data_IF_810859999631
#
_entry.id   IF_810859999631
#
_cell.length_a   1.000
_cell.length_b   1.000
_cell.length_c   1.000
_cell.angle_alpha   90.00
_cell.angle_beta   90.00
_cell.angle_gamma   90.00
#
_symmetry.space_group_name_H-M   'P 1'
#
loop_
_entity.id
_entity.type
_entity.pdbx_description
1 polymer ?
#
# COMPACT_ATOMS: atom_id res chain seq x y z
N UNK A 1 -16.93 -13.00 8.45
CA UNK A 1 -15.72 -14.13 8.12
C UNK A 1 -14.91 -13.30 8.89
N UNK A 2 -14.75 -14.03 10.36
CA UNK A 2 -13.56 -13.91 11.08
C UNK A 2 -12.34 -14.70 10.27
N UNK A 3 -11.51 -12.97 10.08
CA UNK A 3 -10.10 -13.72 9.65
C UNK A 3 -9.45 -13.92 10.57
N UNK A 4 -8.70 -14.82 10.50
CA UNK A 4 -7.92 -15.67 11.39
C UNK A 4 -6.64 -14.84 11.84
N UNK A 5 -6.73 -14.50 13.58
CA UNK A 5 -5.68 -13.16 13.44
C UNK A 5 -4.20 -14.39 13.00
N UNK A 6 -3.44 -13.50 12.71
CA UNK A 6 -2.23 -14.08 12.41
C UNK A 6 -1.11 -14.75 13.13
N UNK A 7 -1.48 -16.02 13.15
CA UNK A 7 0.05 -16.31 14.08
C UNK A 7 1.03 -15.95 14.43
N UNK A 8 1.75 -15.10 15.21
CA UNK A 8 3.19 -14.36 15.34
C UNK A 8 3.72 -15.55 14.51
N UNK A 9 4.82 -15.22 14.39
CA UNK A 9 6.26 -16.54 13.75
C UNK A 9 6.62 -17.21 15.25
N UNK A 10 6.41 -18.18 15.08
CA UNK A 10 6.51 -19.06 16.34
C UNK A 10 8.41 -18.55 16.83
N UNK A 11 9.15 -17.92 17.81
CA UNK A 11 10.18 -17.73 18.20
C UNK A 11 11.39 -19.00 18.46
N UNK A 12 10.55 -20.00 17.76
CA UNK A 12 12.02 -20.85 17.77
C UNK A 12 12.28 -21.55 16.53
N UNK A 13 13.19 -21.96 16.36
CA UNK A 13 14.06 -22.75 14.77
C UNK A 13 15.56 -22.11 14.90
N UNK A 14 16.15 -22.73 13.93
CA UNK A 14 17.48 -22.53 14.10
C UNK A 14 17.60 -21.28 12.91
N UNK A 15 18.45 -20.20 13.18
CA UNK A 15 19.16 -19.06 12.11
C UNK A 15 20.32 -20.04 11.10
N UNK A 16 19.24 -20.12 9.85
CA UNK A 16 20.19 -20.72 8.78
C UNK A 16 20.92 -19.09 8.16
N UNK A 17 20.27 -18.44 7.89
CA UNK A 17 20.98 -17.53 7.44
C UNK A 17 20.62 -15.19 8.12
N UNK A 18 21.33 -14.86 8.32
CA UNK A 18 20.82 -13.93 8.53
C UNK A 18 21.95 -12.67 7.57
N UNK A 19 21.72 -12.05 7.04
CA UNK A 19 22.07 -10.65 5.74
C UNK A 19 21.36 -9.62 6.41
N UNK A 20 21.78 -8.00 5.93
CA UNK A 20 21.26 -6.80 5.60
C UNK A 20 21.35 -6.30 4.55
N UNK A 21 20.04 -6.11 4.17
CA UNK A 21 20.22 -5.30 3.11
C UNK A 21 20.76 -3.72 2.73
N UNK A 22 20.79 -3.30 1.67
CA UNK A 22 20.77 -3.90 -0.21
C UNK A 22 22.13 -5.30 -0.17
N UNK A 23 22.49 -5.27 0.70
CA UNK A 23 24.09 -6.01 0.18
C UNK A 23 23.41 -7.61 -0.25
N UNK A 24 21.82 -8.07 0.52
CA UNK A 24 21.61 -8.81 0.17
C UNK A 24 19.99 -9.30 0.37
N UNK A 25 19.30 -8.83 -0.67
CA UNK A 25 17.65 -8.83 -0.96
C UNK A 25 17.12 -9.77 -0.72
N UNK A 26 15.78 -9.47 -0.09
CA UNK A 26 14.70 -11.00 -0.45
C UNK A 26 14.85 -11.26 -1.06
N UNK A 27 14.49 -10.95 -2.27
CA UNK A 27 14.21 -11.98 -3.66
C UNK A 27 16.00 -12.88 -3.37
N UNK A 28 17.15 -12.67 -3.13
CA UNK A 28 17.92 -13.62 -2.92
C UNK A 28 17.86 -14.26 -1.34
N UNK A 29 17.69 -14.04 -0.70
CA UNK A 29 16.88 -14.83 0.65
C UNK A 29 15.92 -15.91 -0.04
N UNK A 30 15.09 -15.65 -0.85
CA UNK A 30 13.90 -16.54 -1.38
C UNK A 30 13.93 -17.27 -2.44
N UNK A 31 15.06 -16.98 -3.33
CA UNK A 31 16.17 -17.91 -4.29
C UNK A 31 16.73 -18.92 -3.67
N UNK A 32 17.35 -18.31 -2.24
CA UNK A 32 18.62 -19.48 -2.10
C UNK A 32 17.13 -20.65 -0.87
N UNK A 33 16.93 -19.84 -0.45
CA UNK A 33 16.15 -20.87 0.31
C UNK A 33 14.95 -21.88 -0.87
N UNK A 34 14.09 -21.38 -1.89
CA UNK A 34 13.81 -22.19 -2.76
C UNK A 34 15.02 -23.16 -3.21
N UNK A 35 16.37 -23.45 -3.56
CA UNK A 35 17.00 -23.71 -3.87
C UNK A 35 17.46 -24.87 -2.91
N UNK A 36 17.64 -24.70 -1.48
CA UNK A 36 17.93 -25.61 -0.59
C UNK A 36 16.68 -25.82 -0.25
N UNK A 37 15.33 -25.57 -0.71
CA UNK A 37 14.35 -26.59 -0.29
C UNK A 37 13.85 -26.28 1.24
N UNK A 38 14.27 -24.90 1.87
CA UNK A 38 14.04 -24.66 3.35
C UNK A 38 12.67 -24.27 3.47
N UNK A 39 12.24 -25.29 4.77
CA UNK A 39 10.96 -25.06 5.29
C UNK A 39 11.28 -23.83 7.00
N UNK A 40 10.52 -22.92 6.29
CA UNK A 40 10.51 -22.24 7.77
C UNK A 40 10.01 -20.79 7.63
N UNK A 41 10.61 -19.69 8.34
CA UNK A 41 10.24 -18.16 8.21
C UNK A 41 11.07 -17.44 7.65
N UNK A 42 10.85 -16.24 7.46
CA UNK A 42 11.98 -15.10 6.86
C UNK A 42 11.17 -14.26 7.54
N UNK A 43 12.10 -13.48 8.48
CA UNK A 43 11.89 -12.16 9.27
C UNK A 43 12.24 -10.88 8.24
N UNK A 44 11.72 -10.10 8.22
CA UNK A 44 12.17 -9.00 7.53
C UNK A 44 11.90 -7.61 8.28
N UNK A 45 13.00 -7.22 9.01
CA UNK A 45 13.09 -6.24 9.20
C UNK A 45 12.56 -6.17 11.27
N UNK A 46 11.50 -7.05 11.27
CA UNK A 46 10.65 -7.26 12.70
C UNK A 46 9.42 -6.53 12.26
N UNK A 47 9.47 -6.51 11.13
CA UNK A 47 7.44 -5.73 10.62
C UNK A 47 6.77 -6.34 9.50
N UNK A 48 7.51 -7.41 9.09
CA UNK A 48 7.01 -8.39 8.28
C UNK A 48 7.29 -9.41 8.25
N UNK A 49 7.15 -10.53 7.28
CA UNK A 49 7.77 -11.54 7.15
C UNK A 49 7.19 -12.36 6.12
N UNK A 50 7.64 -13.69 5.75
CA UNK A 50 7.54 -14.89 4.94
C UNK A 50 7.09 -16.34 5.06
N UNK A 51 5.99 -17.07 5.24
CA UNK A 51 6.33 -18.71 5.38
C UNK A 51 6.62 -18.91 4.17
N UNK A 52 7.52 -20.50 4.40
CA UNK A 52 8.11 -21.21 3.64
C UNK A 52 7.72 -22.65 3.62
N UNK A 53 7.78 -23.48 2.77
CA UNK A 53 7.52 -24.80 3.13
C UNK A 53 8.16 -25.44 1.41
N UNK A 54 9.27 -26.14 2.15
CA UNK A 54 10.15 -26.92 0.67
C UNK A 54 10.15 -25.59 -0.15
N UNK A 55 10.97 -24.44 0.30
CA UNK A 55 11.47 -23.43 -0.21
C UNK A 55 10.28 -22.79 -1.04
N UNK A 56 8.99 -22.92 -1.22
CA UNK A 56 8.10 -22.28 -1.51
C UNK A 56 7.61 -21.24 -1.00
N UNK A 57 6.68 -20.46 -1.05
CA UNK A 57 6.43 -18.78 0.05
C UNK A 57 4.72 -19.63 0.04
N UNK A 58 4.26 -19.99 1.31
CA UNK A 58 2.91 -20.18 1.49
C UNK A 58 2.20 -19.34 2.25
N UNK A 59 3.10 -18.31 2.97
CA UNK A 59 2.44 -16.91 3.29
C UNK A 59 3.06 -15.79 3.27
N UNK A 60 2.59 -14.43 3.68
CA UNK A 60 3.75 -13.19 3.72
C UNK A 60 2.58 -12.45 4.84
N UNK A 61 3.14 -11.64 5.34
CA UNK A 61 2.80 -10.43 6.61
C UNK A 61 3.46 -9.17 6.28
N UNK A 62 3.24 -8.26 6.37
CA UNK A 62 3.49 -7.12 6.53
C UNK A 62 2.57 -6.05 6.72
N UNK A 63 2.32 -5.46 7.82
CA UNK A 63 1.40 -4.33 8.86
C UNK A 63 -0.20 -5.10 8.29
N UNK A 64 -0.79 -4.18 7.99
CA UNK A 64 -2.38 -4.74 7.31
C UNK A 64 -2.51 -5.92 6.23
N UNK A 65 -1.42 -5.71 5.39
CA UNK A 65 -1.23 -6.54 4.19
C UNK A 65 -0.80 -8.27 5.16
N UNK A 66 -1.52 -9.17 3.57
CA UNK A 66 -1.41 -10.58 3.96
C UNK A 66 -0.93 -11.64 2.87
N UNK A 67 -1.04 -12.36 2.70
CA UNK A 67 -0.30 -13.28 1.30
C UNK A 67 0.44 -12.54 0.62
N UNK A 68 0.00 -12.43 -0.89
CA UNK A 68 0.52 -12.29 -1.55
C UNK A 68 0.89 -10.38 -1.44
N UNK A 69 -0.29 -9.54 -1.61
CA UNK A 69 -0.45 -8.44 -1.13
C UNK A 69 0.82 -7.54 0.45
N UNK A 70 1.46 -8.92 1.18
CA UNK A 70 2.21 -8.43 1.85
C UNK A 70 3.60 -8.96 1.32
N UNK A 71 3.63 -9.95 0.89
CA UNK A 71 5.09 -10.79 -0.07
C UNK A 71 5.61 -9.25 -1.26
N UNK A 72 4.86 -8.68 -1.59
CA UNK A 72 4.97 -7.60 -2.74
C UNK A 72 5.25 -6.18 -1.90
N UNK A 73 4.45 -5.85 -1.17
CA UNK A 73 4.75 -4.75 -0.01
C UNK A 73 6.64 -4.81 0.79
N UNK A 74 6.89 -6.33 1.10
CA UNK A 74 8.41 -6.74 1.43
C UNK A 74 9.21 -6.48 0.32
N UNK A 75 9.04 -6.44 -0.73
CA UNK A 75 10.19 -6.21 -1.58
C UNK A 75 10.00 -4.56 -1.83
N UNK A 76 9.21 -4.30 -1.36
CA UNK A 76 9.48 -2.48 -1.18
C UNK A 76 9.87 -1.88 -0.19
N UNK A 77 10.46 -2.69 0.59
CA UNK A 77 10.80 -2.55 1.92
C UNK A 77 12.57 -1.70 1.67
N UNK A 78 12.83 -0.26 1.56
CA UNK A 78 13.95 -0.11 1.44
C UNK A 78 14.59 0.22 2.84
N UNK A 79 16.19 0.61 2.15
CA UNK A 79 17.19 0.64 3.67
C UNK A 79 17.63 -0.26 4.46
N UNK A 80 18.64 0.28 4.86
CA UNK A 80 19.08 -1.35 6.11
C UNK A 80 17.76 -1.63 6.83
N UNK A 81 17.91 -3.01 6.11
CA UNK A 81 16.39 -4.51 6.28
C UNK A 81 17.15 -5.74 7.09
N UNK A 82 17.43 -5.74 8.04
CA UNK A 82 17.64 -7.08 8.55
C UNK A 82 16.82 -8.76 8.16
N UNK A 83 17.63 -9.16 7.54
CA UNK A 83 16.49 -9.96 6.79
C UNK A 83 17.11 -11.43 7.55
N UNK A 84 16.82 -12.17 8.49
CA UNK A 84 16.89 -13.64 8.90
C UNK A 84 15.39 -15.00 8.49
N UNK A 85 16.56 -15.44 7.98
CA UNK A 85 15.90 -16.98 7.68
C UNK A 85 15.90 -17.99 8.54
N UNK A 86 14.69 -18.51 8.98
CA UNK A 86 14.79 -19.72 10.33
C UNK A 86 14.15 -20.59 9.84
N UNK A 87 14.99 -21.71 9.74
CA UNK A 87 14.14 -23.45 10.20
C UNK A 87 13.51 -23.86 11.00
N UNK A 88 11.84 -23.69 11.18
CA UNK A 88 11.05 -24.13 12.05
C UNK A 88 9.99 -24.77 11.07
N UNK A 89 9.37 -25.87 11.62
CA UNK A 89 7.82 -26.43 11.73
C UNK A 89 7.01 -25.10 11.22
N UNK A 90 6.47 -25.50 9.68
CA UNK A 90 5.70 -24.28 9.12
C UNK A 90 4.14 -25.21 9.45
N UNK A 91 3.33 -25.06 9.53
CA UNK A 91 1.62 -25.51 9.05
C UNK A 91 1.81 -25.62 7.26
N UNK A 92 1.55 -27.15 7.33
CA UNK A 92 0.88 -27.30 5.63
C UNK A 92 -0.18 -26.63 5.07
N UNK A 93 0.43 -25.48 4.17
CA UNK A 93 -0.48 -24.54 3.58
C UNK A 93 0.32 -24.38 2.06
N UNK A 94 -0.96 -24.27 1.29
CA UNK A 94 -1.32 -24.19 -0.34
C UNK A 94 0.23 -23.13 -0.85
N UNK A 95 0.69 -23.05 -1.74
CA UNK A 95 2.05 -22.52 -2.25
C UNK A 95 1.06 -20.82 -2.46
N UNK A 96 1.73 -19.76 -2.58
CA UNK A 96 1.02 -18.43 -3.17
C UNK A 96 1.18 -18.41 -4.67
N UNK A 97 2.68 -19.26 -5.19
CA UNK A 97 2.84 -19.38 -6.64
C UNK A 97 4.32 -20.04 -6.75
N UNK A 98 4.96 -20.00 -8.00
CA UNK A 98 6.54 -20.17 -7.89
C UNK A 98 6.84 -19.83 -7.39
N UNK A 99 7.91 -19.98 -6.51
CA UNK A 99 9.40 -18.91 -5.86
C UNK A 99 9.50 -18.05 -6.94
N UNK A 100 10.09 -18.29 -8.04
CA UNK A 100 10.83 -17.41 -9.08
C UNK A 100 10.12 -16.76 -9.51
N UNK A 101 8.68 -16.97 -9.86
CA UNK A 101 7.46 -16.29 -10.76
C UNK A 101 7.22 -15.06 -9.46
N UNK A 102 7.26 -15.11 -7.92
CA UNK A 102 6.81 -14.41 -7.24
C UNK A 102 8.12 -13.33 -7.21
N UNK A 103 9.30 -13.97 -7.03
CA UNK A 103 10.54 -13.09 -6.55
C UNK A 103 10.82 -11.89 -8.17
N UNK A 104 10.57 -12.52 -9.34
CA UNK A 104 10.31 -11.92 -10.82
C UNK A 104 9.34 -10.68 -10.63
N UNK A 105 8.46 -11.09 -10.01
CA UNK A 105 6.92 -9.89 -10.31
C UNK A 105 7.10 -9.21 -8.71
N UNK A 106 7.82 -9.39 -7.69
CA UNK A 106 7.89 -8.87 -6.41
C UNK A 106 9.01 -7.82 -6.76
N UNK A 107 10.34 -8.15 -8.20
CA UNK A 107 11.53 -7.05 -8.16
C UNK A 107 10.67 -6.46 -9.07
N UNK A 108 10.11 -6.73 -9.79
CA UNK A 108 9.50 -5.50 -11.25
C UNK A 108 8.65 -4.78 -10.38
N UNK A 109 6.97 -4.99 -9.62
CA UNK A 109 6.59 -4.09 -8.82
C UNK A 109 7.61 -2.97 -7.98
N UNK A 110 8.37 -3.30 -7.65
CA UNK A 110 10.15 -2.87 -6.64
C UNK A 110 10.20 -1.59 -7.83
N UNK A 111 10.67 -1.94 -8.99
CA UNK A 111 11.21 -1.42 -9.88
C UNK A 111 10.25 0.00 -10.10
N UNK A 112 8.73 -0.80 -10.51
CA UNK A 112 8.16 0.45 -10.97
C UNK A 112 7.91 1.48 -9.86
N UNK A 113 7.75 1.11 -8.53
CA UNK A 113 7.50 1.78 -7.55
C UNK A 113 8.79 3.31 -7.61
N UNK A 114 9.76 2.59 -7.02
CA UNK A 114 10.99 3.27 -7.39
C UNK A 114 11.47 4.26 -7.99
N UNK A 115 10.51 4.47 -9.38
CA UNK A 115 10.21 5.23 -10.74
C UNK A 115 9.42 5.93 -10.36
N UNK A 116 7.81 5.65 -10.10
CA UNK A 116 6.96 6.26 -10.13
C UNK A 116 6.55 7.35 -8.77
N UNK A 117 7.19 6.24 -7.48
CA UNK A 117 6.47 6.47 -6.06
C UNK A 117 6.85 7.77 -5.65
N UNK A 118 7.89 8.91 -5.85
CA UNK A 118 8.42 9.92 -5.80
C UNK A 118 7.58 10.82 -6.53
N UNK A 119 7.12 10.51 -7.59
CA UNK A 119 6.41 11.55 -8.78
C UNK A 119 5.52 12.50 -7.71
N UNK A 120 5.11 13.46 -8.19
CA UNK A 120 3.98 14.37 -8.34
C UNK A 120 3.00 14.46 -9.61
N UNK A 121 2.15 13.41 -9.37
CA UNK A 121 1.13 13.24 -10.64
C UNK A 121 -0.04 13.73 -10.52
N UNK A 122 -0.68 14.16 -11.25
CA UNK A 122 -1.59 14.76 -12.00
C UNK A 122 -2.72 13.91 -13.28
N UNK A 123 -3.93 13.84 -13.69
CA UNK A 123 -4.41 13.63 -15.05
C UNK A 123 -4.40 14.09 -15.84
N UNK A 124 -3.85 13.54 -17.15
CA UNK A 124 -3.67 14.64 -18.50
C UNK A 124 -5.55 15.12 -18.83
N UNK A 125 -5.30 15.91 -19.24
CA UNK A 125 -6.80 17.20 -19.94
C UNK A 125 -7.64 15.85 -20.77
N UNK A 126 -6.81 14.98 -21.35
CA UNK A 126 -7.21 13.96 -22.34
C UNK A 126 -7.72 12.44 -21.48
N UNK A 127 -7.33 12.66 -20.18
CA UNK A 127 -7.59 11.13 -19.64
C UNK A 127 -8.69 10.85 -19.65
N UNK A 128 -9.01 9.40 -19.87
CA UNK A 128 -10.48 8.96 -19.23
C UNK A 128 -10.68 7.81 -18.20
N UNK A 129 -11.34 7.83 -17.54
CA UNK A 129 -11.33 7.11 -16.47
C UNK A 129 -11.69 6.00 -16.11
N UNK A 130 -11.82 5.65 -17.52
CA UNK A 130 -12.17 4.22 -17.94
C UNK A 130 -10.62 3.14 -18.17
N UNK A 131 -9.70 4.45 -18.38
CA UNK A 131 -8.13 3.41 -18.38
C UNK A 131 -7.93 3.26 -16.85
N UNK A 132 -8.52 3.78 -16.05
CA UNK A 132 -7.84 3.63 -14.21
C UNK A 132 -8.23 2.03 -14.09
N UNK A 133 -7.15 1.09 -13.34
CA UNK A 133 -7.51 0.12 -12.64
C UNK A 133 -8.84 0.49 -11.41
N UNK A 134 -9.86 -0.53 -11.53
CA UNK A 134 -10.48 -0.15 -10.73
C UNK A 134 -10.08 -0.43 -9.16
N UNK A 135 -8.76 -0.88 -8.42
CA UNK A 135 -7.59 -0.72 -7.21
C UNK A 135 -7.41 0.72 -7.05
N UNK A 136 -7.37 1.56 -8.04
CA UNK A 136 -6.51 2.74 -8.27
C UNK A 136 -7.32 3.92 -8.55
N UNK A 137 -8.57 3.46 -8.46
CA UNK A 137 -9.37 4.96 -8.66
C UNK A 137 -9.40 5.71 -7.57
N UNK A 138 -9.49 4.81 -6.33
CA UNK A 138 -9.14 5.89 -5.05
C UNK A 138 -7.82 6.86 -4.80
N UNK A 139 -6.70 5.99 -5.29
CA UNK A 139 -5.72 6.92 -5.93
C UNK A 139 -5.72 8.32 -6.93
N UNK A 140 -6.52 8.03 -7.91
CA UNK A 140 -6.41 8.75 -8.80
C UNK A 140 -7.33 9.77 -8.46
N UNK A 141 -8.26 9.39 -7.65
CA UNK A 141 -9.17 10.48 -7.20
C UNK A 141 -8.36 11.44 -6.25
N UNK A 142 -7.53 10.58 -5.43
CA UNK A 142 -6.90 11.66 -4.62
C UNK A 142 -5.68 12.53 -4.83
N UNK A 143 -5.08 12.23 -6.64
CA UNK A 143 -4.03 13.49 -7.38
C UNK A 143 -4.74 14.48 -7.25
N UNK A 144 -3.66 15.54 -6.32
CA UNK A 144 -3.86 16.67 -6.45
C UNK A 144 -2.65 17.78 -7.44
N UNK A 145 -2.32 16.70 -7.67
CA UNK A 145 -0.68 17.36 -8.54
C UNK A 145 0.32 18.34 -7.93
N UNK A 146 0.70 18.12 -6.41
CA UNK A 146 1.31 18.79 -5.28
C UNK A 146 2.05 18.03 -4.75
N UNK A 147 0.88 16.86 -4.21
CA UNK A 147 1.78 15.66 -3.07
C UNK A 147 2.06 14.09 -4.20
N UNK A 148 3.18 14.04 -3.48
CA UNK A 148 4.45 12.74 -4.16
C UNK A 148 3.14 11.81 -4.14
N UNK A 149 3.33 10.54 -5.23
CA UNK A 149 2.22 9.56 -5.04
C UNK A 149 2.60 8.86 -3.86
N UNK A 150 3.82 8.87 -3.56
CA UNK A 150 3.65 8.08 -1.67
C UNK A 150 2.89 8.25 -0.80
N UNK A 151 2.88 9.40 -0.98
CA UNK A 151 1.95 10.17 0.25
C UNK A 151 0.21 9.83 -0.53
N UNK A 152 0.09 9.83 -1.89
CA UNK A 152 -1.63 10.00 -2.15
C UNK A 152 -2.09 8.36 -1.71
N UNK A 153 -0.64 7.28 -1.91
CA UNK A 153 -1.02 6.27 -1.81
C UNK A 153 -1.12 5.81 -0.36
N UNK A 154 -0.56 5.85 0.53
CA UNK A 154 -0.48 5.82 2.14
C UNK A 154 -1.70 6.19 2.57
N UNK A 155 -2.60 7.64 2.02
CA UNK A 155 -3.53 8.31 2.46
C UNK A 155 -4.76 7.00 1.60
N UNK A 156 -4.76 6.82 0.49
CA UNK A 156 -5.72 6.10 0.05
C UNK A 156 -5.90 4.20 0.40
N UNK A 157 -4.73 4.12 1.65
CA UNK A 157 -4.83 2.68 2.16
C UNK A 157 -4.38 1.78 1.51
N UNK A 158 -4.02 2.14 -0.11
CA UNK A 158 -3.58 1.20 -0.92
C UNK A 158 -2.39 0.46 -1.13
N UNK A 159 -1.73 -1.06 -0.82
CA UNK A 159 -0.94 -1.29 -1.05
C UNK A 159 0.36 -0.52 -2.42
N UNK A 160 1.83 -0.13 -1.90
CA UNK A 160 2.38 0.44 -2.87
C UNK A 160 2.57 -0.48 -4.16
N UNK A 161 2.85 -1.30 -3.86
CA UNK A 161 2.69 -2.01 -5.24
C UNK A 161 2.04 -2.36 -6.22
N UNK A 162 0.65 -2.21 -5.32
CA UNK A 162 -0.80 -2.23 -6.85
C UNK A 162 -0.79 -1.22 -6.95
N UNK A 163 -0.38 0.15 -6.44
CA UNK A 163 -0.39 1.05 -7.33
C UNK A 163 0.64 1.47 -7.96
N UNK A 164 2.14 0.90 -7.94
CA UNK A 164 3.08 0.51 -9.17
C UNK A 164 2.44 0.07 -10.01
N UNK A 165 1.69 -1.35 -9.85
CA UNK A 165 1.94 -1.74 -10.80
C UNK A 165 0.39 -1.31 -11.33
N UNK A 166 -0.39 -1.04 -11.12
CA UNK A 166 -1.88 -0.05 -12.03
C UNK A 166 -1.49 1.26 -12.75
N UNK A 167 -0.93 2.23 -12.43
CA UNK A 167 -0.15 3.35 -12.30
C UNK A 167 0.60 3.62 -13.13
N UNK A 168 1.79 2.78 -13.01
CA UNK A 168 3.13 2.84 -13.76
C UNK A 168 2.77 2.89 -15.48
N UNK A 169 2.05 2.41 -16.14
CA UNK A 169 1.68 2.28 -17.40
C UNK A 169 0.76 3.56 -17.80
N UNK A 170 -0.32 4.03 -17.03
CA UNK A 170 -0.90 5.19 -17.18
C UNK A 170 0.03 6.58 -16.78
N UNK A 171 1.23 6.44 -16.58
CA UNK A 171 2.60 7.07 -16.59
C UNK A 171 2.96 6.90 -17.68
N UNK A 172 3.41 5.93 -18.02
CA UNK A 172 3.90 5.36 -19.25
C UNK A 172 3.19 5.49 -20.80
N UNK A 173 2.15 5.92 -21.05
CA UNK A 173 1.09 6.24 -21.69
C UNK A 173 0.76 7.74 -21.66
N UNK A 174 1.21 8.66 -20.82
CA UNK A 174 0.67 9.64 -20.79
C UNK A 174 -0.40 10.23 -19.98
N UNK A 175 -1.04 8.93 -19.73
CA UNK A 175 -2.30 8.93 -19.48
C UNK A 175 -2.25 10.12 -17.57
N UNK A 176 -1.61 9.38 -16.88
CA UNK A 176 -0.93 10.36 -15.63
C UNK A 176 0.79 10.87 -16.19
N UNK A 177 0.46 12.50 -15.93
CA UNK A 177 1.44 13.33 -16.40
C UNK A 177 2.18 13.85 -14.62
N UNK A 178 3.31 13.91 -14.78
CA UNK A 178 4.34 14.37 -13.31
C UNK A 178 4.71 16.09 -13.90
N UNK A 179 4.59 16.64 -13.01
CA UNK A 179 4.78 17.80 -13.01
C UNK A 179 6.19 18.19 -12.64
N UNK A 180 7.50 17.17 -12.96
CA UNK A 180 8.91 17.15 -13.02
C UNK A 180 9.15 17.03 -11.32
N UNK A 181 8.47 17.57 -10.35
CA UNK A 181 9.13 17.29 -9.56
C UNK A 181 9.57 15.69 -8.87
N UNK A 182 10.90 15.17 -8.37
CA UNK A 182 10.89 13.74 -7.92
C UNK A 182 11.25 14.08 -6.41
N UNK A 183 10.07 14.14 -5.51
CA UNK A 183 10.55 14.13 -4.19
C UNK A 183 11.26 12.49 -3.57
N UNK A 184 12.14 12.24 -2.96
CA UNK A 184 13.18 10.94 -2.56
C UNK A 184 11.75 9.80 -1.52
N UNK A 185 11.11 9.01 -2.27
CA UNK A 185 10.51 7.77 -1.61
C UNK A 185 11.40 7.62 -0.25
N UNK A 186 10.58 8.39 0.90
CA UNK A 186 11.00 8.18 2.20
C UNK A 186 11.29 6.54 2.53
N UNK A 187 12.71 5.82 2.94
CA UNK A 187 12.62 4.52 3.27
C UNK A 187 12.24 4.42 4.23
N UNK A 188 10.33 4.03 4.23
CA UNK A 188 9.75 4.45 5.11
C UNK A 188 9.52 2.85 5.40
N UNK A 189 9.63 2.72 7.19
CA UNK A 189 8.73 1.81 7.90
C UNK A 189 7.34 1.46 7.06
N UNK A 190 6.98 0.19 7.21
CA UNK A 190 5.60 -0.72 6.79
C UNK A 190 4.75 0.44 7.09
N UNK A 191 3.85 0.67 6.11
CA UNK A 191 2.80 1.87 6.43
C UNK A 191 2.35 0.90 8.00
N UNK A 192 2.13 1.67 9.09
CA UNK A 192 0.98 1.17 10.41
C UNK A 192 -0.20 1.03 10.19
N UNK A 193 -0.64 0.35 9.81
CA UNK A 193 -2.29 0.18 10.13
C UNK A 193 -2.71 1.42 10.78
N UNK A 194 -3.57 2.20 9.97
CA UNK A 194 -4.30 3.26 10.85
C UNK A 194 -4.59 2.70 12.42
N UNK A 195 -4.06 3.12 13.62
CA UNK A 195 -5.32 2.92 14.70
C UNK A 195 -6.30 2.99 14.79
N UNK A 196 -6.85 1.83 14.50
CA UNK A 196 -8.62 1.30 14.91
C UNK A 196 -8.22 1.33 16.39
N UNK A 197 -8.04 2.83 16.97
CA UNK A 197 -8.90 3.05 18.61
C UNK A 197 -10.11 2.93 18.28
N UNK A 198 -10.25 1.65 19.20
CA UNK A 198 -11.62 0.76 19.55
C UNK A 198 -11.99 2.29 20.66
N UNK A 199 -12.33 3.33 20.39
CA UNK A 199 -12.94 4.11 21.21
C UNK A 199 -14.54 4.11 20.86
N UNK A 200 -15.05 3.46 20.72
CA UNK A 200 -16.71 2.99 20.70
C UNK A 200 -17.42 4.50 21.60
N UNK A 201 -17.21 5.40 21.16
CA UNK A 201 -18.21 6.65 21.63
C UNK A 201 -19.66 6.07 21.23
N UNK A 202 -20.48 4.98 22.71
CA UNK A 202 -22.05 5.09 22.31
C UNK A 202 -22.71 5.83 22.34
N UNK A 203 -22.74 6.92 21.35
CA UNK A 203 -23.72 7.91 21.75
C UNK A 203 -23.84 9.00 20.49
N UNK A 204 -25.26 8.67 19.33
CA UNK A 204 -25.51 9.16 18.40
C UNK A 204 -25.95 8.70 17.21
N UNK A 205 -26.46 7.64 17.48
CA UNK A 205 -27.34 6.59 16.57
C UNK A 205 -27.55 7.26 14.89
N UNK A 206 -27.65 8.35 14.68
CA UNK A 206 -28.05 9.17 13.43
C UNK A 206 -27.20 10.03 12.91
N UNK A 207 -25.95 10.56 13.90
CA UNK A 207 -25.10 11.34 12.95
C UNK A 207 -23.86 10.99 12.26
N UNK A 208 -23.77 10.87 10.65
CA UNK A 208 -22.66 10.66 9.64
C UNK A 208 -21.21 10.51 10.76
N UNK A 209 -20.69 9.09 10.72
CA UNK A 209 -19.32 9.59 11.41
C UNK A 209 -18.55 9.76 10.43
N UNK A 210 -17.45 9.84 10.89
CA UNK A 210 -16.05 10.20 10.09
C UNK A 210 -15.87 9.65 8.75
N UNK A 211 -15.91 8.54 8.83
CA UNK A 211 -16.09 7.61 7.48
C UNK A 211 -17.45 7.47 6.31
N UNK A 212 -18.28 7.57 6.89
CA UNK A 212 -19.63 7.99 6.32
C UNK A 212 -19.63 9.45 5.60
N UNK A 213 -18.95 10.44 6.64
CA UNK A 213 -18.97 11.76 5.22
C UNK A 213 -17.98 11.78 4.24
N UNK A 214 -16.64 11.09 5.04
CA UNK A 214 -15.54 10.61 3.33
C UNK A 214 -16.35 10.13 2.12
N UNK A 215 -16.61 8.76 2.49
CA UNK A 215 -17.47 8.08 1.62
C UNK A 215 -18.60 9.10 0.71
N UNK A 216 -19.44 9.25 1.44
CA UNK A 216 -20.61 10.20 1.04
C UNK A 216 -20.02 11.47 0.24
N UNK A 217 -18.23 12.00 0.62
CA UNK A 217 -18.01 13.40 -0.08
C UNK A 217 -17.05 12.98 -1.72
N UNK A 218 -16.85 11.17 -1.36
CA UNK A 218 -16.05 10.36 -2.70
C UNK A 218 -17.15 10.47 -3.39
N UNK A 219 -18.38 9.90 -2.62
CA UNK A 219 -19.77 9.75 -3.94
C UNK A 219 -20.14 10.96 -4.64
N UNK A 220 -20.42 11.72 -3.54
CA UNK A 220 -20.58 13.06 -4.53
C UNK A 220 -19.58 14.02 -5.67
N UNK A 221 -18.13 13.70 -5.21
CA UNK A 221 -17.47 13.88 -6.39
C UNK A 221 -17.55 13.14 -7.52
N UNK A 222 -17.70 11.68 -7.73
CA UNK A 222 -17.82 10.84 -8.55
C UNK A 222 -18.99 10.97 -9.37
N UNK A 223 -20.42 11.60 -8.61
CA UNK A 223 -21.54 12.28 -9.38
C UNK A 223 -21.09 13.19 -10.40
N UNK A 224 -20.24 14.27 -9.98
CA UNK A 224 -19.90 15.81 -10.32
C UNK A 224 -20.39 16.57 -9.20
N UNK A 225 -21.32 16.18 -8.12
CA UNK A 225 -21.44 17.46 -7.40
C UNK A 225 -20.40 18.08 -6.57
N UNK A 226 -19.40 18.74 -6.66
CA UNK A 226 -18.72 19.36 -6.14
C UNK A 226 -18.97 20.18 -5.21
N UNK A 227 -20.34 21.23 -4.72
CA UNK A 227 -20.44 21.70 -3.85
C UNK A 227 -21.37 20.38 -2.99
N UNK A 228 -21.68 19.38 -2.99
CA UNK A 228 -22.29 18.25 -2.36
C UNK A 228 -21.00 17.72 -1.40
N UNK A 229 -20.37 17.20 -2.36
CA UNK A 229 -18.75 16.64 -2.15
C UNK A 229 -17.96 17.87 -0.98
N UNK A 230 -17.80 18.82 -1.05
CA UNK A 230 -16.78 19.70 -0.10
C UNK A 230 -17.68 19.62 0.88
N UNK A 231 -18.65 19.96 1.15
CA UNK A 231 -19.97 19.80 2.43
C UNK A 231 -19.44 18.70 3.51
N UNK A 232 -18.94 17.68 2.65
CA UNK A 232 -19.23 16.74 3.15
C UNK A 232 -17.77 16.23 3.67
N UNK A 233 -16.45 16.16 2.72
CA UNK A 233 -15.10 17.10 3.32
C UNK A 233 -15.10 17.53 4.57
N UNK A 234 -15.94 19.15 4.00
CA UNK A 234 -16.26 19.65 5.96
C UNK A 234 -16.12 19.09 6.68
N UNK A 235 -17.27 18.28 6.79
CA UNK A 235 -17.66 17.57 8.26
C UNK A 235 -16.79 16.70 8.65
N UNK A 236 -16.25 15.61 7.39
CA UNK A 236 -15.32 15.27 7.78
C UNK A 236 -14.17 16.25 8.83
N UNK A 237 -13.47 16.90 8.17
CA UNK A 237 -12.22 17.70 8.35
C UNK A 237 -13.00 18.53 9.86
N UNK A 238 -14.17 18.54 10.30
CA UNK A 238 -14.19 19.40 11.54
C UNK A 238 -14.50 17.92 12.47
N UNK A 239 -14.63 16.73 11.67
CA UNK A 239 -14.96 15.79 13.00
C UNK A 239 -13.42 15.04 13.57
N UNK A 240 -12.31 15.08 12.82
CA UNK A 240 -10.81 14.84 12.50
C UNK A 240 -10.21 15.70 11.54
N UNK A 241 -9.68 17.31 12.61
CA UNK A 241 -8.63 18.45 12.24
C UNK A 241 -7.45 17.78 11.52
N UNK A 242 -7.01 16.75 12.37
CA UNK A 242 -5.66 16.11 12.06
C UNK A 242 -5.58 15.40 11.08
N UNK A 243 -6.72 15.01 10.27
CA UNK A 243 -7.13 13.86 9.38
C UNK A 243 -6.38 14.57 8.02
N UNK A 244 -5.13 14.50 8.00
CA UNK A 244 -4.58 14.91 6.04
C UNK A 244 -5.75 14.27 4.88
N UNK A 245 -6.04 12.81 5.00
CA UNK A 245 -7.50 12.82 3.69
C UNK A 245 -8.37 13.99 3.90
N UNK A 246 -9.24 13.87 4.79
CA UNK A 246 -10.35 15.08 4.92
C UNK A 246 -9.25 16.29 4.23
N UNK A 247 -8.20 16.93 4.96
CA UNK A 247 -7.79 17.78 4.89
C UNK A 247 -7.73 18.05 3.17
N UNK A 248 -7.03 16.93 2.91
CA UNK A 248 -6.62 16.77 1.20
C UNK A 248 -7.96 16.83 0.00
N UNK A 249 -8.68 15.88 0.52
CA UNK A 249 -10.12 15.94 -0.85
C UNK A 249 -10.72 17.55 -0.38
N UNK A 250 -11.00 18.02 0.75
CA UNK A 250 -11.73 19.27 0.98
C UNK A 250 -10.79 20.20 0.28
N UNK A 251 -9.35 20.37 0.17
CA UNK A 251 -8.54 21.73 -0.42
C UNK A 251 -9.13 21.36 -2.28
N UNK A 252 -8.98 19.94 -2.67
CA UNK A 252 -9.23 19.40 -3.57
C UNK A 252 -10.52 20.16 -4.26
N UNK A 253 -11.60 19.75 -3.75
CA UNK A 253 -13.00 20.11 -3.83
C UNK A 253 -13.05 21.73 -4.17
N UNK A 254 -12.55 22.40 -3.13
CA UNK A 254 -12.47 23.94 -3.60
C UNK A 254 -11.90 24.04 -4.40
N UNK A 255 -10.36 23.58 -5.13
CA UNK A 255 -10.06 24.37 -6.13
C UNK A 255 -11.11 24.00 -7.30
N UNK A 256 -11.59 22.77 -7.53
CA UNK A 256 -12.34 22.13 -8.56
C UNK A 256 -13.34 23.06 -8.76
N UNK A 257 -14.27 23.38 -7.84
CA UNK A 257 -15.20 24.48 -7.63
C UNK A 257 -14.85 25.99 -7.84
N UNK A 258 -13.57 26.30 -7.93
CA UNK A 258 -13.20 27.71 -8.11
C UNK A 258 -12.78 28.00 -9.59
N UNK A 259 -12.22 26.52 -10.24
CA UNK A 259 -12.22 26.87 -11.52
C UNK A 259 -13.02 26.52 -12.75
N UNK A 260 -14.46 26.13 -11.86
CA UNK A 260 -15.17 26.04 -12.92
C UNK A 260 -16.57 27.71 -12.52
N UNK A 261 -15.61 28.60 -11.74
CA UNK A 261 -16.34 29.86 -11.25
C UNK A 261 -16.06 30.81 -11.95
#
# INVERSE_FOLDING_TARGET
MNAARPVPPVRGGVEVLSAVAPRVTLATVLQVADLEAVSGWIDVGGEGGVALVDGMVVDAWCGPWRAEDALFELFLAGGEVRIVLREAAVPDARPLGATSSLVLEGTRRADEWTRIGGMVLSLSARATMAAVPGRCEAVVDLLDGESPLFEVVAVAGLPRHVAAHGLAPLVSSGTLVGSGAVVPVPVAAVPRAPDTGDEHHEDDVDAPDFFDCLDRGRQALRGGDLAGSLRWFDRAVTLRPEDRVAAQNQRRVARLLQEQA
#
